data_IF_299992588092
#
_entry.id   IF_299992588092
#
_cell.length_a   1.000
_cell.length_b   1.000
_cell.length_c   1.000
_cell.angle_alpha   90.00
_cell.angle_beta   90.00
_cell.angle_gamma   90.00
#
_symmetry.space_group_name_H-M   'P 1'
#
loop_
_entity.id
_entity.type
_entity.pdbx_description
1 polymer ?
#
# COMPACT_ATOMS: atom_id res chain seq x y z
N UNK A 1 -22.91 48.85 -46.55
CA UNK A 1 -21.78 49.29 -47.79
C UNK A 1 -20.51 47.89 -46.96
N UNK A 2 -20.29 46.81 -47.52
CA UNK A 2 -20.06 46.32 -48.14
C UNK A 2 -18.57 46.65 -48.60
N UNK A 3 -17.39 46.15 -48.70
CA UNK A 3 -17.40 44.38 -49.03
C UNK A 3 -15.83 44.38 -49.28
N UNK A 4 -14.79 43.19 -49.41
CA UNK A 4 -14.00 42.77 -50.20
C UNK A 4 -12.91 42.21 -48.99
N UNK A 5 -12.23 40.88 -49.03
CA UNK A 5 -12.36 39.91 -49.51
C UNK A 5 -11.50 39.03 -48.53
N UNK A 6 -11.87 37.62 -48.84
CA UNK A 6 -11.85 36.53 -49.89
C UNK A 6 -11.12 35.80 -49.70
N UNK A 7 -11.37 34.06 -49.62
CA UNK A 7 -10.91 33.08 -49.69
C UNK A 7 -9.82 32.69 -49.73
N UNK A 8 -9.20 31.54 -48.75
CA UNK A 8 -9.09 30.22 -49.17
C UNK A 8 -8.35 29.50 -48.06
N UNK A 9 -9.57 28.19 -47.26
CA UNK A 9 -8.81 27.51 -46.63
C UNK A 9 -10.45 26.51 -46.33
N UNK A 10 -11.23 26.24 -47.15
CA UNK A 10 -12.03 25.39 -47.69
C UNK A 10 -11.99 24.38 -48.97
N UNK A 11 -10.86 23.11 -48.45
CA UNK A 11 -10.23 22.20 -49.52
C UNK A 11 -10.11 21.13 -48.77
N UNK A 12 -10.50 19.63 -48.66
CA UNK A 12 -10.26 18.73 -48.11
C UNK A 12 -11.29 17.85 -47.72
N UNK A 13 -12.12 18.29 -47.30
CA UNK A 13 -13.48 17.24 -47.08
C UNK A 13 -13.77 16.57 -48.28
N UNK A 14 -13.30 15.59 -49.41
CA UNK A 14 -13.90 15.13 -50.25
C UNK A 14 -13.24 13.78 -50.30
N UNK A 15 -12.56 13.04 -49.35
CA UNK A 15 -12.74 11.67 -50.31
C UNK A 15 -13.14 10.33 -49.35
N UNK A 16 -14.70 10.28 -49.60
CA UNK A 16 -15.37 9.59 -48.84
C UNK A 16 -15.01 8.12 -49.73
N UNK A 17 -15.51 7.00 -49.66
CA UNK A 17 -16.08 6.07 -50.61
C UNK A 17 -14.65 5.31 -51.90
N UNK A 18 -13.85 4.75 -51.60
CA UNK A 18 -13.80 3.43 -52.60
C UNK A 18 -12.32 2.31 -51.53
N UNK A 19 -12.82 1.64 -51.33
CA UNK A 19 -11.85 0.60 -51.34
C UNK A 19 -12.71 -0.70 -50.48
N UNK A 20 -14.42 -0.68 -50.65
CA UNK A 20 -15.03 -2.02 -50.01
C UNK A 20 -15.68 -2.18 -51.12
N UNK A 21 -15.15 -3.30 -51.83
CA UNK A 21 -16.16 -4.31 -52.92
C UNK A 21 -15.52 -4.15 -54.26
N UNK A 22 -14.79 -5.15 -54.78
CA UNK A 22 -14.83 -5.67 -55.92
C UNK A 22 -13.54 -6.65 -56.63
N UNK A 23 -12.76 -7.39 -55.97
CA UNK A 23 -12.57 -8.61 -56.76
C UNK A 23 -12.06 -9.66 -55.74
N UNK A 24 -13.75 -10.61 -55.94
CA UNK A 24 -13.97 -11.96 -56.69
C UNK A 24 -13.12 -12.47 -56.86
N UNK A 25 -12.73 -13.98 -56.14
CA UNK A 25 -12.68 -14.66 -56.89
C UNK A 25 -12.17 -15.41 -57.67
N UNK A 26 -11.43 -16.46 -57.91
CA UNK A 26 -11.24 -17.44 -58.58
C UNK A 26 -9.17 -18.34 -58.54
N UNK A 27 -9.42 -19.68 -58.42
CA UNK A 27 -7.87 -19.84 -58.58
C UNK A 27 -7.62 -20.34 -57.38
N UNK A 28 -7.58 -21.73 -56.84
CA UNK A 28 -6.91 -22.99 -56.18
C UNK A 28 -6.75 -22.42 -54.78
N UNK A 29 -6.95 -23.54 -53.93
CA UNK A 29 -7.25 -24.35 -53.98
C UNK A 29 -6.11 -25.68 -53.56
N UNK A 30 -6.12 -26.22 -52.29
CA UNK A 30 -5.79 -26.98 -51.69
C UNK A 30 -5.70 -27.11 -50.42
N UNK A 31 -6.81 -27.80 -49.76
CA UNK A 31 -7.04 -29.17 -49.09
C UNK A 31 -6.56 -29.85 -47.92
N UNK A 32 -7.23 -29.96 -47.03
CA UNK A 32 -7.25 -30.74 -45.90
C UNK A 32 -6.70 -30.08 -44.38
N UNK A 33 -8.22 -29.71 -43.81
CA UNK A 33 -8.58 -30.80 -42.81
C UNK A 33 -7.28 -31.32 -41.99
N UNK A 34 -7.52 -31.14 -40.13
CA UNK A 34 -7.39 -31.59 -39.09
C UNK A 34 -7.69 -31.21 -37.92
N UNK A 35 -8.73 -31.03 -37.34
CA UNK A 35 -9.08 -32.15 -36.23
C UNK A 35 -7.91 -31.89 -35.30
N UNK A 36 -9.05 -31.70 -34.04
CA UNK A 36 -8.74 -31.17 -32.69
C UNK A 36 -7.63 -32.58 -31.98
N UNK A 37 -6.67 -31.39 -31.35
CA UNK A 37 -5.96 -32.62 -30.70
C UNK A 37 -5.11 -31.60 -29.57
N UNK A 38 -6.05 -31.72 -28.18
CA UNK A 38 -5.63 -31.49 -26.84
C UNK A 38 -4.02 -31.54 -26.54
N UNK A 39 -3.08 -31.10 -26.64
CA UNK A 39 -1.75 -30.89 -26.13
C UNK A 39 -1.99 -30.99 -24.69
N UNK A 40 -2.25 -32.01 -23.92
CA UNK A 40 -1.75 -32.61 -22.72
C UNK A 40 -0.59 -32.65 -22.70
N UNK A 41 0.34 -32.15 -22.78
CA UNK A 41 2.09 -32.17 -22.81
C UNK A 41 2.82 -30.81 -22.50
N UNK A 42 2.19 -30.40 -20.89
CA UNK A 42 3.16 -29.26 -20.30
C UNK A 42 3.75 -30.33 -19.71
N UNK A 43 5.05 -30.42 -19.72
CA UNK A 43 5.83 -31.55 -19.22
C UNK A 43 5.62 -30.81 -17.79
N UNK A 44 5.33 -31.90 -16.26
CA UNK A 44 6.36 -31.73 -15.09
C UNK A 44 7.38 -31.51 -14.96
N UNK A 45 7.56 -30.15 -14.78
CA UNK A 45 8.42 -29.24 -14.35
C UNK A 45 8.32 -29.71 -12.81
N UNK A 46 9.37 -30.27 -12.12
CA UNK A 46 9.53 -30.39 -10.87
C UNK A 46 9.08 -29.14 -9.95
N UNK A 47 7.75 -30.04 -9.53
CA UNK A 47 7.25 -28.73 -8.27
C UNK A 47 8.50 -28.49 -7.55
N UNK A 48 9.19 -27.20 -7.67
CA UNK A 48 9.73 -26.68 -6.77
C UNK A 48 8.78 -26.21 -5.73
N UNK A 49 8.95 -26.58 -4.45
CA UNK A 49 7.80 -26.60 -3.60
C UNK A 49 8.14 -25.35 -2.73
N UNK A 50 8.45 -24.34 -3.55
CA UNK A 50 9.48 -23.52 -2.46
C UNK A 50 8.50 -22.24 -2.56
N UNK A 51 7.51 -21.73 -3.53
CA UNK A 51 6.60 -20.44 -3.45
C UNK A 51 4.90 -20.77 -3.40
N UNK A 52 4.61 -21.57 -2.25
CA UNK A 52 3.59 -21.64 -1.53
C UNK A 52 3.43 -21.61 -0.41
N UNK A 53 4.40 -20.48 0.44
CA UNK A 53 3.95 -20.74 1.95
C UNK A 53 4.26 -18.69 2.15
N UNK A 54 4.10 -18.30 1.92
CA UNK A 54 4.07 -16.54 2.23
C UNK A 54 2.15 -16.54 2.47
N UNK A 55 1.49 -17.35 2.68
CA UNK A 55 0.29 -17.06 3.67
C UNK A 55 0.74 -17.25 4.93
N UNK A 56 1.09 -16.06 5.39
CA UNK A 56 1.57 -15.77 6.85
C UNK A 56 0.36 -16.70 8.01
N UNK A 57 0.93 -18.01 8.04
CA UNK A 57 0.47 -18.77 8.88
C UNK A 57 0.65 -18.09 10.32
N UNK A 58 -0.17 -17.34 10.22
CA UNK A 58 -0.89 -16.47 11.50
C UNK A 58 -1.32 -17.61 12.38
N UNK A 59 -0.58 -18.74 13.43
CA UNK A 59 -0.67 -19.17 14.27
C UNK A 59 -1.36 -18.23 15.29
N UNK A 60 -2.22 -18.30 15.51
CA UNK A 60 -2.43 -17.32 16.62
C UNK A 60 -1.62 -17.20 17.65
N UNK A 61 -0.85 -16.01 17.63
CA UNK A 61 0.37 -15.95 19.09
C UNK A 61 -0.97 -16.11 19.70
N UNK A 62 -1.56 -16.65 20.43
CA UNK A 62 -2.81 -17.00 21.49
C UNK A 62 -2.03 -16.42 23.11
N UNK A 63 -2.41 -15.36 22.59
CA UNK A 63 -2.13 -14.26 23.92
C UNK A 63 -1.47 -12.88 23.92
N UNK A 64 -0.50 -12.53 22.90
CA UNK A 64 0.04 -11.39 22.49
C UNK A 64 -0.79 -10.22 21.82
N UNK A 65 -0.89 -9.29 22.58
CA UNK A 65 -1.67 -8.46 22.22
C UNK A 65 -0.97 -7.73 21.03
N UNK A 66 -2.21 -6.94 19.80
CA UNK A 66 -1.70 -5.99 18.31
C UNK A 66 -1.75 -4.79 19.16
N UNK A 67 -1.21 -4.01 18.27
CA UNK A 67 -1.93 -2.76 18.09
C UNK A 67 -2.65 -1.86 17.21
N UNK A 68 -2.87 -0.49 17.62
CA UNK A 68 -3.87 -0.39 16.16
C UNK A 68 -3.40 0.65 16.38
N UNK A 69 -3.66 1.35 14.01
CA UNK A 69 -2.91 2.48 14.04
C UNK A 69 -4.10 3.50 14.48
N UNK A 70 -3.97 4.33 15.19
CA UNK A 70 -5.15 5.06 15.82
C UNK A 70 -6.16 4.67 16.40
N UNK A 71 -6.13 3.35 16.93
CA UNK A 71 -7.30 2.36 17.19
C UNK A 71 -7.83 2.31 16.04
N UNK A 72 -7.85 2.61 14.81
CA UNK A 72 -8.64 1.99 14.05
C UNK A 72 -7.62 0.88 12.98
N UNK A 73 -8.63 -0.58 12.48
CA UNK A 73 -8.38 -1.01 12.45
C UNK A 73 -8.07 -3.07 13.56
N UNK A 74 -7.56 -4.06 12.57
CA UNK A 74 -7.51 -4.87 13.10
C UNK A 74 -6.13 -4.48 13.64
N UNK A 75 -5.88 -5.18 15.15
CA UNK A 75 -4.38 -5.13 15.83
C UNK A 75 -3.66 -5.80 15.17
N UNK A 76 -2.21 -5.53 14.74
CA UNK A 76 -1.29 -5.83 14.23
C UNK A 76 -0.20 -6.06 15.64
N UNK A 77 0.09 -7.67 15.37
CA UNK A 77 1.23 -8.05 16.33
C UNK A 77 2.51 -7.59 15.79
N UNK A 78 3.90 -6.77 16.62
CA UNK A 78 5.02 -6.55 16.10
C UNK A 78 4.87 -5.50 14.78
N UNK A 79 4.49 -4.19 14.87
CA UNK A 79 4.37 -3.38 13.76
C UNK A 79 5.51 -3.09 13.50
N UNK A 80 6.01 -2.48 12.29
CA UNK A 80 7.09 -1.90 12.01
C UNK A 80 7.21 -0.41 11.76
N UNK A 81 5.57 0.31 11.84
CA UNK A 81 5.26 1.09 11.13
C UNK A 81 3.69 1.58 12.44
N UNK A 82 3.35 2.68 12.72
CA UNK A 82 2.33 3.04 13.85
C UNK A 82 2.38 4.75 13.57
N UNK A 83 1.05 4.50 13.05
CA UNK A 83 0.11 6.04 13.02
C UNK A 83 -0.04 6.41 14.00
N UNK A 84 0.61 7.67 14.41
CA UNK A 84 0.61 8.16 16.45
C UNK A 84 -0.68 9.32 16.50
N UNK A 85 -1.02 9.78 14.92
CA UNK A 85 -2.28 11.20 14.74
C UNK A 85 -2.84 11.14 13.83
N UNK A 86 -3.81 10.32 13.75
CA UNK A 86 -4.84 10.39 12.66
C UNK A 86 -5.56 11.95 12.25
N UNK A 87 -5.81 12.60 12.59
CA UNK A 87 -6.70 14.02 12.41
C UNK A 87 -5.93 15.61 12.12
N UNK A 88 -4.90 15.94 12.80
CA UNK A 88 -4.21 17.29 12.45
C UNK A 88 -2.94 17.24 12.45
N UNK A 89 -1.61 16.20 12.33
CA UNK A 89 -0.57 16.36 11.99
C UNK A 89 -0.23 14.82 11.41
N UNK A 90 0.33 14.19 10.47
CA UNK A 90 0.84 12.58 10.22
C UNK A 90 1.87 12.53 10.88
N UNK A 91 1.79 12.73 12.08
CA UNK A 91 2.92 11.47 13.14
C UNK A 91 3.02 9.97 12.70
N UNK A 92 4.09 9.82 12.03
CA UNK A 92 4.00 8.13 11.68
C UNK A 92 5.42 7.27 12.57
N UNK A 93 5.25 6.93 13.75
CA UNK A 93 6.40 6.25 14.09
C UNK A 93 6.70 4.76 12.86
N UNK A 94 7.82 4.85 12.86
CA UNK A 94 8.40 4.06 11.53
C UNK A 94 10.11 3.61 11.74
N UNK A 95 10.01 2.38 10.86
CA UNK A 95 11.44 1.29 11.04
C UNK A 95 11.18 1.15 12.64
N UNK A 96 10.39 0.58 13.23
CA UNK A 96 10.33 -0.05 14.34
C UNK A 96 11.13 -1.34 14.67
N UNK A 97 11.92 -1.53 15.60
CA UNK A 97 12.16 -2.84 15.65
C UNK A 97 12.50 -3.11 17.31
N UNK A 98 11.22 -4.25 17.71
CA UNK A 98 10.99 -4.78 19.33
C UNK A 98 12.31 -5.43 19.67
N UNK A 99 12.87 -4.82 20.64
CA UNK A 99 13.54 -5.65 21.54
C UNK A 99 13.23 -6.79 22.46
N UNK A 100 11.84 -6.52 22.79
CA UNK A 100 10.98 -6.93 23.49
C UNK A 100 9.26 -6.89 23.23
N UNK A 101 8.99 -8.26 23.12
CA UNK A 101 7.43 -8.12 22.65
C UNK A 101 6.99 -8.96 23.95
N UNK A 102 6.18 -9.10 24.90
CA UNK A 102 5.35 -9.70 25.73
C UNK A 102 3.43 -9.66 25.57
N UNK A 103 2.97 -9.92 26.98
CA UNK A 103 1.66 -10.15 26.99
C UNK A 103 1.13 -9.17 27.69
N UNK A 104 2.10 -8.30 28.02
CA UNK A 104 1.42 -7.14 28.96
C UNK A 104 2.10 -5.83 28.57
N UNK A 105 3.43 -6.30 28.07
CA UNK A 105 4.65 -4.88 27.72
C UNK A 105 5.02 -5.09 26.29
N UNK A 106 5.71 -4.23 25.41
CA UNK A 106 6.58 -4.43 24.52
C UNK A 106 7.04 -2.92 24.07
N UNK A 107 8.51 -3.20 23.85
CA UNK A 107 10.05 -2.20 23.65
C UNK A 107 10.59 -2.36 23.04
N UNK A 108 10.69 -1.31 21.98
CA UNK A 108 11.52 -1.16 20.27
C UNK A 108 11.98 0.08 20.70
N UNK A 109 12.78 0.48 19.53
CA UNK A 109 13.31 1.61 18.92
C UNK A 109 12.96 1.95 17.93
N UNK A 110 12.97 3.30 17.07
CA UNK A 110 12.52 3.15 15.61
C UNK A 110 12.66 5.09 15.69
N UNK A 111 12.21 5.26 15.11
CA UNK A 111 12.00 7.14 14.15
C UNK A 111 10.64 7.41 13.93
N UNK A 112 10.11 8.51 15.09
CA UNK A 112 9.14 9.03 14.58
C UNK A 112 9.33 10.00 13.60
N UNK A 113 8.69 10.14 12.17
CA UNK A 113 8.14 10.96 11.27
C UNK A 113 7.31 12.11 11.42
N UNK A 114 7.50 13.39 11.39
CA UNK A 114 6.29 14.21 11.12
C UNK A 114 6.00 15.16 10.14
N UNK A 115 5.03 14.59 9.43
CA UNK A 115 4.51 15.18 8.77
C UNK A 115 4.68 16.88 8.32
N UNK A 116 4.52 17.66 7.33
CA UNK A 116 4.35 18.76 7.24
C UNK A 116 2.98 18.87 7.10
N UNK A 117 2.35 19.94 8.37
CA UNK A 117 0.71 20.65 8.32
C UNK A 117 0.63 20.89 6.79
N UNK A 118 -0.83 20.85 6.28
CA UNK A 118 -1.12 21.62 5.24
C UNK A 118 -0.59 23.08 5.04
N UNK A 119 -0.72 23.93 5.86
CA UNK A 119 -0.07 25.47 5.87
C UNK A 119 1.23 25.80 5.27
N UNK A 120 2.21 24.66 5.18
CA UNK A 120 3.51 24.90 4.38
C UNK A 120 4.50 25.70 5.32
N UNK A 121 4.73 25.50 6.42
CA UNK A 121 5.91 26.01 7.44
C UNK A 121 6.41 24.86 8.07
N UNK A 122 7.20 23.95 7.29
CA UNK A 122 8.12 23.06 8.19
C UNK A 122 8.74 22.26 7.00
N UNK A 123 10.03 21.56 7.81
CA UNK A 123 10.52 20.67 6.80
C UNK A 123 10.05 19.00 7.51
N UNK A 124 9.94 17.98 7.03
CA UNK A 124 9.98 16.26 7.29
C UNK A 124 11.31 16.30 8.45
N UNK A 125 10.25 16.29 9.59
CA UNK A 125 11.67 15.65 10.80
C UNK A 125 11.84 14.51 10.96
N UNK A 126 12.59 13.71 10.92
CA UNK A 126 12.96 12.65 11.64
C UNK A 126 13.79 12.23 12.91
N UNK A 127 12.71 11.92 14.22
CA UNK A 127 13.43 11.90 15.30
C UNK A 127 13.36 10.65 15.85
N UNK A 128 14.77 10.33 16.82
CA UNK A 128 14.84 8.99 16.71
C UNK A 128 13.97 8.85 18.07
N UNK A 129 13.60 7.70 18.83
CA UNK A 129 12.63 7.10 19.65
C UNK A 129 12.82 5.79 20.37
N UNK A 130 12.68 5.78 21.92
CA UNK A 130 12.29 4.21 22.39
C UNK A 130 10.61 4.83 22.05
N UNK A 131 9.95 3.63 21.78
CA UNK A 131 9.00 2.81 22.14
C UNK A 131 8.24 1.74 23.10
N UNK A 132 7.46 2.45 24.04
CA UNK A 132 6.95 1.30 25.03
C UNK A 132 5.22 1.45 25.13
N UNK A 133 5.21 0.12 24.33
CA UNK A 133 3.41 -0.33 24.52
C UNK A 133 2.91 -1.12 25.83
N UNK A 134 2.07 -0.34 26.14
CA UNK A 134 1.20 -0.87 27.74
C UNK A 134 0.16 -1.17 27.60
N UNK A 135 -0.39 -1.57 28.47
CA UNK A 135 -2.09 -1.42 28.88
C UNK A 135 -3.01 -2.36 28.07
N UNK A 136 -2.65 -3.59 27.67
CA UNK A 136 -3.06 -4.60 26.87
C UNK A 136 -4.41 -4.95 27.45
N UNK A 137 -5.73 -4.72 26.63
CA UNK A 137 -6.61 -5.06 26.99
C UNK A 137 -7.61 -5.75 25.62
N UNK A 138 -8.82 -6.47 25.89
CA UNK A 138 -9.63 -7.00 25.17
C UNK A 138 -10.13 -5.65 24.08
N UNK A 139 -10.40 -5.19 22.87
CA UNK A 139 -11.05 -4.61 22.16
C UNK A 139 -10.89 -4.70 20.88
N UNK A 140 -12.64 -4.98 20.79
CA UNK A 140 -13.62 -5.19 19.65
C UNK A 140 -13.58 -6.95 19.53
N UNK A 141 -13.29 -7.56 20.77
CA UNK A 141 -12.76 -9.13 20.62
C UNK A 141 -11.58 -9.43 20.76
N UNK A 142 -10.50 -8.80 20.50
CA UNK A 142 -9.12 -8.68 20.21
C UNK A 142 -8.34 -8.07 21.01
N UNK A 143 -6.85 -8.80 21.20
CA UNK A 143 -6.22 -8.35 22.73
C UNK A 143 -5.37 -7.40 21.61
N UNK A 144 -5.62 -6.17 22.57
CA UNK A 144 -4.55 -5.13 22.29
C UNK A 144 -3.60 -4.04 23.09
N UNK A 145 -2.76 -3.69 22.62
CA UNK A 145 -2.00 -2.36 23.64
C UNK A 145 -2.89 -1.31 23.10
N UNK A 146 -3.29 -0.69 24.52
CA UNK A 146 -4.01 0.56 24.21
C UNK A 146 -3.20 2.05 24.67
N UNK A 147 -2.03 2.08 25.49
CA UNK A 147 -0.96 2.98 25.65
C UNK A 147 0.40 2.59 24.69
N UNK A 148 0.89 3.97 24.15
CA UNK A 148 2.09 3.91 23.51
C UNK A 148 2.85 5.00 23.92
N UNK A 149 3.80 4.73 25.03
CA UNK A 149 4.79 5.92 24.92
C UNK A 149 6.09 5.88 23.97
N UNK A 150 6.37 7.20 23.73
CA UNK A 150 7.60 7.54 22.92
C UNK A 150 7.92 8.86 23.47
N UNK A 151 9.33 7.80 23.91
CA UNK A 151 10.58 8.77 24.24
C UNK A 151 11.75 9.09 23.27
N UNK A 152 12.00 10.40 23.24
CA UNK A 152 12.67 10.67 21.93
C UNK A 152 14.41 11.12 22.78
N UNK A 153 14.93 10.52 21.88
CA UNK A 153 16.43 10.49 22.47
C UNK A 153 17.34 12.29 22.08
N UNK A 154 16.44 13.24 21.95
CA UNK A 154 17.07 14.64 21.92
C UNK A 154 16.16 15.59 21.42
N UNK A 155 16.19 16.50 20.81
CA UNK A 155 15.57 17.66 20.58
C UNK A 155 14.24 16.84 19.77
N UNK A 156 13.16 17.58 20.19
CA UNK A 156 11.98 16.58 19.90
C UNK A 156 10.83 17.90 19.21
N UNK A 157 10.42 17.48 18.24
CA UNK A 157 9.12 17.89 17.80
C UNK A 157 8.16 19.37 18.19
N UNK A 158 7.99 19.02 19.34
CA UNK A 158 7.35 19.28 20.54
C UNK A 158 7.76 19.93 21.80
N UNK A 159 8.89 19.60 21.94
CA UNK A 159 9.74 20.69 23.24
C UNK A 159 9.60 19.46 24.23
N UNK A 160 8.80 18.57 24.56
CA UNK A 160 8.71 17.30 25.21
C UNK A 160 9.80 16.09 25.09
N UNK A 161 10.39 15.34 26.02
CA UNK A 161 11.06 14.45 25.61
C UNK A 161 10.44 12.89 25.50
N UNK A 162 9.03 13.18 26.22
CA UNK A 162 8.55 11.99 26.09
C UNK A 162 7.33 12.24 26.26
N UNK A 163 6.44 11.52 25.37
CA UNK A 163 5.05 11.67 24.53
C UNK A 163 4.28 10.24 24.65
N UNK A 164 3.22 10.17 25.48
CA UNK A 164 1.61 9.66 25.05
C UNK A 164 0.75 9.24 24.51
N UNK A 165 0.41 8.65 23.70
CA UNK A 165 -0.49 8.34 22.26
C UNK A 165 -1.75 6.98 23.23
N UNK A 166 -2.71 7.18 23.06
CA UNK A 166 -3.85 6.59 23.25
C UNK A 166 -4.44 5.48 21.98
N UNK A 167 -4.31 4.16 21.85
CA UNK A 167 -4.26 3.60 20.41
C UNK A 167 -5.49 2.72 20.83
N UNK A 168 -6.28 2.95 21.69
CA UNK A 168 -8.22 1.90 21.97
C UNK A 168 -8.89 2.62 22.86
#
# INVERSE_FOLDING_TARGET
MTDREGARWRRGRTALLAFLVVTALAAGGVWFSQASQPASAVDAAPKTSAVQDVKSDGRPTGGLPGVRDCGIGEPEIRPQVITLTCADAGMVATGITWDRYDADEAEGRGVVQVEKTAAGVGTDAGYRATFRLYGAKEVDGARAFTGLEVTYEGSTPLGDTTEMYNLA
#
